data_IF_268609394847
#
_entry.id   IF_268609394847
#
_cell.length_a   1.000
_cell.length_b   1.000
_cell.length_c   1.000
_cell.angle_alpha   90.00
_cell.angle_beta   90.00
_cell.angle_gamma   90.00
#
_symmetry.space_group_name_H-M   'P 1'
#
loop_
_entity.id
_entity.type
_entity.pdbx_description
1 polymer ?
#
# COMPACT_ATOMS: atom_id res chain seq x y z
N UNK A 1 -39.50 5.13 -5.69
CA UNK A 1 -38.49 5.94 -4.87
C UNK A 1 -37.07 5.48 -4.61
N UNK A 2 -36.91 4.64 -3.71
CA UNK A 2 -35.86 3.92 -2.83
C UNK A 2 -35.03 3.41 -3.96
N UNK A 3 -35.35 2.41 -5.43
CA UNK A 3 -34.55 1.86 -6.44
C UNK A 3 -34.05 3.11 -7.36
N UNK A 4 -34.02 4.28 -6.77
CA UNK A 4 -33.68 5.47 -7.79
C UNK A 4 -32.06 5.49 -6.75
N UNK A 5 -31.52 5.40 -5.53
CA UNK A 5 -30.48 5.53 -5.07
C UNK A 5 -29.46 4.11 -5.26
N UNK A 6 -28.64 4.55 -5.64
CA UNK A 6 -27.59 3.45 -6.23
C UNK A 6 -26.60 3.23 -4.96
N UNK A 7 -26.50 4.32 -3.96
CA UNK A 7 -25.33 4.12 -2.78
C UNK A 7 -26.12 3.25 -1.78
N UNK A 8 -25.37 2.13 -1.32
CA UNK A 8 -25.74 1.46 0.27
C UNK A 8 -26.67 2.21 1.32
N UNK A 9 -27.29 1.68 1.72
CA UNK A 9 -28.43 2.20 3.08
C UNK A 9 -27.74 1.82 4.15
N UNK A 10 -27.78 2.65 5.33
CA UNK A 10 -26.74 2.15 6.85
C UNK A 10 -28.09 2.33 7.40
N UNK A 11 -28.35 1.80 8.48
CA UNK A 11 -29.47 1.88 9.39
C UNK A 11 -28.65 1.90 11.00
N UNK A 12 -29.02 3.02 11.66
CA UNK A 12 -28.58 4.08 12.61
C UNK A 12 -29.39 4.07 13.14
N UNK A 13 -30.49 3.67 13.89
CA UNK A 13 -31.35 5.20 14.56
C UNK A 13 -31.30 4.87 15.97
N UNK A 14 -30.08 3.50 16.76
CA UNK A 14 -30.26 3.77 18.29
C UNK A 14 -29.46 4.90 18.17
N UNK A 15 -28.96 5.40 19.64
CA UNK A 15 -28.35 6.65 20.48
C UNK A 15 -27.08 5.65 20.40
N UNK A 16 -27.12 4.65 20.43
CA UNK A 16 -25.73 3.71 20.35
C UNK A 16 -24.66 3.94 19.47
N UNK A 17 -25.40 4.24 17.89
CA UNK A 17 -24.75 4.31 17.05
C UNK A 17 -24.35 2.69 16.08
N UNK A 18 -25.88 2.26 16.54
CA UNK A 18 -26.31 0.83 15.64
C UNK A 18 -27.49 0.72 15.91
N UNK A 19 -27.82 -0.22 14.71
CA UNK A 19 -29.80 -0.53 14.34
C UNK A 19 -30.26 -0.91 15.76
N UNK A 20 -31.43 -0.45 15.48
CA UNK A 20 -32.17 -0.73 17.07
C UNK A 20 -32.96 -2.07 16.57
N UNK A 21 -33.55 -2.65 17.04
CA UNK A 21 -34.49 -3.99 17.50
C UNK A 21 -35.27 -3.97 16.72
N UNK A 22 -36.09 -2.89 16.97
CA UNK A 22 -37.24 -2.99 15.75
C UNK A 22 -36.82 -2.94 14.42
N UNK A 23 -35.87 -2.46 13.92
CA UNK A 23 -35.51 -1.99 12.12
C UNK A 23 -35.24 -3.27 11.33
N UNK A 24 -35.24 -4.65 12.27
CA UNK A 24 -35.29 -5.61 11.44
C UNK A 24 -36.65 -5.55 10.23
N UNK A 25 -37.61 -5.14 10.44
CA UNK A 25 -38.60 -4.46 9.15
C UNK A 25 -38.30 -3.89 7.86
N UNK A 26 -37.46 -3.00 8.67
CA UNK A 26 -37.03 -1.69 7.21
C UNK A 26 -35.53 -2.56 6.64
N UNK A 27 -34.67 -3.58 7.48
CA UNK A 27 -33.60 -4.18 7.22
C UNK A 27 -33.94 -4.91 6.09
N UNK A 28 -35.41 -5.91 6.39
CA UNK A 28 -35.84 -6.86 5.60
C UNK A 28 -36.33 -6.29 4.49
N UNK A 29 -36.91 -5.37 4.92
CA UNK A 29 -37.89 -5.09 3.45
C UNK A 29 -36.84 -4.03 2.68
N UNK A 30 -35.93 -3.39 2.89
CA UNK A 30 -34.99 -3.15 1.90
C UNK A 30 -34.01 -4.15 1.27
N UNK A 31 -33.67 -5.32 2.07
CA UNK A 31 -33.10 -6.17 1.21
C UNK A 31 -33.85 -6.91 0.23
N UNK A 32 -35.24 -6.98 0.36
CA UNK A 32 -36.07 -8.20 -0.75
C UNK A 32 -36.43 -7.16 -1.90
N UNK A 33 -35.78 -5.68 -1.60
CA UNK A 33 -36.09 -4.74 -2.49
C UNK A 33 -34.79 -4.30 -3.44
N UNK A 34 -34.07 -5.63 -3.31
CA UNK A 34 -32.56 -6.12 -3.99
C UNK A 34 -31.59 -4.62 -3.71
N UNK A 35 -31.98 -3.89 -2.68
CA UNK A 35 -31.07 -2.69 -2.00
C UNK A 35 -29.68 -3.16 -0.72
N UNK A 36 -28.20 -2.46 -1.47
CA UNK A 36 -27.75 -3.09 -0.53
C UNK A 36 -27.74 -2.32 1.40
N UNK A 37 -27.97 -3.16 2.02
CA UNK A 37 -28.07 -2.56 3.24
C UNK A 37 -27.11 -2.57 4.46
N UNK A 38 -26.38 -1.95 5.06
CA UNK A 38 -25.25 -2.04 6.39
C UNK A 38 -26.26 -1.77 7.42
N UNK A 39 -26.22 -2.79 8.73
CA UNK A 39 -27.34 -3.25 9.69
C UNK A 39 -26.43 -3.52 10.67
N UNK A 40 -25.35 -2.29 11.52
CA UNK A 40 -23.94 -2.56 12.32
C UNK A 40 -24.57 -2.69 13.70
N UNK A 41 -24.23 -3.55 14.62
CA UNK A 41 -24.73 -4.29 15.83
C UNK A 41 -24.04 -2.90 17.46
N UNK A 42 -23.02 -2.40 16.75
CA UNK A 42 -22.74 -1.82 17.92
C UNK A 42 -21.71 -0.59 16.44
N UNK A 43 -21.03 0.84 17.71
CA UNK A 43 -20.39 1.76 17.30
C UNK A 43 -18.96 1.71 16.67
N UNK A 44 -18.40 0.26 16.90
CA UNK A 44 -16.92 0.86 16.52
C UNK A 44 -17.43 0.14 15.01
N UNK A 45 -18.49 -1.33 14.64
CA UNK A 45 -18.98 -1.77 13.09
C UNK A 45 -19.57 -0.61 12.20
N UNK A 46 -20.48 0.00 12.89
CA UNK A 46 -20.36 1.49 12.63
C UNK A 46 -19.00 2.37 11.76
N UNK A 47 -18.71 2.85 12.51
CA UNK A 47 -17.08 3.23 12.16
C UNK A 47 -16.74 2.66 10.97
N UNK A 48 -16.12 1.53 11.33
CA UNK A 48 -15.53 0.70 9.75
C UNK A 48 -16.40 0.85 8.85
N UNK A 49 -17.57 0.56 8.49
CA UNK A 49 -18.62 0.43 7.58
C UNK A 49 -18.62 2.25 7.28
N UNK A 50 -18.81 3.26 8.02
CA UNK A 50 -18.45 4.57 7.47
C UNK A 50 -17.28 5.08 6.83
N UNK A 51 -15.71 4.46 7.25
CA UNK A 51 -15.09 4.36 7.09
C UNK A 51 -14.56 3.93 5.32
N UNK A 52 -15.06 2.67 4.92
CA UNK A 52 -15.20 1.99 3.79
C UNK A 52 -15.72 2.59 3.00
N UNK A 53 -17.06 2.85 3.03
CA UNK A 53 -17.64 3.34 2.45
C UNK A 53 -17.00 4.88 1.74
N UNK A 54 -16.26 6.18 2.47
CA UNK A 54 -16.08 6.95 2.70
C UNK A 54 -14.24 6.50 1.40
N UNK A 55 -13.41 5.62 1.98
CA UNK A 55 -12.03 5.39 1.08
C UNK A 55 -12.80 4.52 -0.14
N UNK A 56 -13.93 4.09 -0.73
CA UNK A 56 -14.79 3.67 -1.99
C UNK A 56 -14.47 5.22 -2.89
N UNK A 57 -15.59 6.36 -2.19
CA UNK A 57 -14.93 7.58 -2.94
C UNK A 57 -13.86 7.75 -3.18
N UNK A 58 -13.05 8.10 -2.27
CA UNK A 58 -11.61 8.16 -2.07
C UNK A 58 -10.83 7.85 -3.38
N UNK A 59 -10.69 6.22 -3.24
CA UNK A 59 -9.86 5.56 -4.09
C UNK A 59 -10.63 6.05 -5.39
N UNK A 60 -11.17 6.65 -5.89
CA UNK A 60 -11.26 7.14 -7.36
C UNK A 60 -10.29 7.90 -7.76
N UNK A 61 -9.79 8.99 -6.81
CA UNK A 61 -8.95 9.87 -7.07
C UNK A 61 -7.78 9.65 -6.47
N UNK A 62 -7.76 8.64 -5.67
CA UNK A 62 -5.85 7.87 -5.41
C UNK A 62 -5.23 7.08 -6.33
N UNK A 63 -3.55 7.37 -6.34
CA UNK A 63 -2.97 6.79 -7.12
C UNK A 63 -1.88 6.32 -5.90
N UNK A 64 -1.39 5.36 -6.97
CA UNK A 64 -0.18 4.38 -6.53
C UNK A 64 1.05 4.64 -7.18
N UNK A 65 2.09 5.10 -6.97
CA UNK A 65 3.35 5.48 -7.43
C UNK A 65 4.47 4.42 -7.44
N UNK A 66 4.78 4.14 -8.46
CA UNK A 66 5.40 2.29 -8.57
C UNK A 66 7.06 3.26 -8.98
N UNK A 67 8.00 3.08 -8.72
CA UNK A 67 9.30 3.12 -9.54
C UNK A 67 9.55 1.81 -10.22
N UNK A 68 9.91 1.74 -11.28
CA UNK A 68 10.63 0.71 -11.88
C UNK A 68 10.98 0.82 -13.64
N UNK A 69 11.77 0.63 -13.81
CA UNK A 69 12.47 0.52 -15.23
C UNK A 69 11.83 -0.26 -16.66
N UNK A 70 12.71 -1.18 -16.06
CA UNK A 70 12.18 -2.39 -17.19
C UNK A 70 12.29 -3.40 -16.44
N UNK A 71 11.22 -3.82 -15.85
CA UNK A 71 10.71 -5.08 -15.11
C UNK A 71 10.53 -6.59 -15.43
N UNK A 72 10.87 -6.76 -16.16
CA UNK A 72 11.21 -7.71 -17.85
C UNK A 72 12.61 -7.81 -17.69
N UNK A 73 13.61 -7.03 -17.59
CA UNK A 73 14.75 -7.05 -17.77
C UNK A 73 15.65 -7.07 -16.24
N UNK A 74 16.37 -7.59 -16.14
CA UNK A 74 17.40 -7.19 -15.09
C UNK A 74 17.83 -8.64 -13.82
N UNK A 75 18.03 -8.23 -12.75
CA UNK A 75 18.64 -9.50 -12.12
C UNK A 75 17.69 -10.57 -11.63
N UNK A 76 16.81 -10.43 -11.50
CA UNK A 76 15.35 -11.62 -12.01
C UNK A 76 14.39 -11.34 -12.46
N UNK A 77 14.47 -11.14 -14.28
CA UNK A 77 13.65 -10.70 -14.98
C UNK A 77 12.48 -12.09 -15.29
N UNK A 78 13.08 -13.39 -15.29
CA UNK A 78 12.60 -14.58 -15.35
C UNK A 78 11.27 -14.64 -14.36
N UNK A 79 11.67 -14.21 -12.60
CA UNK A 79 10.75 -14.07 -11.76
C UNK A 79 9.35 -12.87 -12.08
N UNK A 80 9.88 -11.65 -12.53
CA UNK A 80 9.38 -11.39 -12.67
C UNK A 80 7.65 -11.27 -14.02
N UNK A 81 8.37 -11.63 -14.94
CA UNK A 81 7.76 -11.89 -15.87
C UNK A 81 6.15 -12.84 -15.38
N UNK A 82 6.54 -13.62 -14.28
CA UNK A 82 5.48 -14.27 -13.76
C UNK A 82 4.45 -14.26 -12.85
N UNK A 83 4.99 -12.88 -12.75
CA UNK A 83 3.99 -12.14 -11.53
C UNK A 83 2.77 -11.40 -12.30
N UNK A 84 1.42 -11.49 -11.82
CA UNK A 84 -0.09 -10.58 -12.17
C UNK A 84 0.23 -9.42 -12.09
N UNK A 85 0.97 -8.24 -11.05
CA UNK A 85 1.27 -7.46 -11.53
C UNK A 85 2.13 -6.67 -12.51
N UNK A 86 2.95 -7.42 -12.59
CA UNK A 86 3.27 -7.13 -14.00
C UNK A 86 2.68 -6.84 -15.20
N UNK A 87 1.48 -7.51 -15.55
CA UNK A 87 1.37 -7.10 -16.79
C UNK A 87 0.03 -6.09 -16.84
N UNK A 88 -0.09 -5.47 -18.07
CA UNK A 88 -0.69 -4.06 -18.18
C UNK A 88 -2.29 -4.41 -17.82
N UNK A 89 -2.84 -5.67 -17.65
CA UNK A 89 -4.36 -5.76 -17.52
C UNK A 89 -4.44 -6.10 -15.59
N UNK A 90 -3.41 -5.89 -15.09
CA UNK A 90 -3.35 -5.94 -13.86
C UNK A 90 -3.77 -4.51 -13.19
N UNK A 91 -3.28 -3.43 -14.21
CA UNK A 91 -3.67 -1.94 -13.27
C UNK A 91 -4.55 -1.18 -13.93
N UNK A 92 -5.32 -2.05 -15.20
CA UNK A 92 -6.52 -1.99 -15.60
C UNK A 92 -7.87 -2.30 -14.52
N UNK A 93 -7.18 -3.31 -14.54
CA UNK A 93 -8.33 -3.98 -13.29
C UNK A 93 -8.56 -3.22 -12.19
N UNK A 94 -7.60 -3.06 -12.02
CA UNK A 94 -7.57 -2.09 -10.18
C UNK A 94 -8.00 -0.68 -10.73
N UNK A 95 -7.87 -0.10 -11.92
CA UNK A 95 -8.74 1.20 -12.06
C UNK A 95 -10.05 1.06 -11.85
N UNK A 96 -10.22 -0.53 -13.50
CA UNK A 96 -11.99 -0.45 -13.42
C UNK A 96 -12.58 -0.97 -12.14
N UNK A 97 -12.27 -1.57 -11.25
CA UNK A 97 -12.81 -1.93 -9.76
C UNK A 97 -12.80 -1.19 -9.06
N UNK A 98 -11.75 -0.29 -8.83
CA UNK A 98 -11.42 0.66 -6.99
C UNK A 98 -11.31 1.69 -7.73
N UNK A 99 -10.93 2.66 -9.25
CA UNK A 99 -11.05 3.91 -9.40
C UNK A 99 -9.34 4.46 -8.88
N UNK A 100 -8.19 3.49 -8.37
CA UNK A 100 -7.14 3.76 -8.12
C UNK A 100 -6.34 3.55 -9.73
N UNK A 101 -5.63 4.61 -9.83
CA UNK A 101 -4.52 4.86 -10.92
C UNK A 101 -3.01 4.56 -10.36
N UNK A 102 -2.26 3.68 -11.50
CA UNK A 102 -1.01 3.36 -11.22
C UNK A 102 -0.13 4.63 -11.92
N UNK A 103 1.07 5.33 -11.35
CA UNK A 103 2.10 6.13 -11.67
C UNK A 103 3.31 5.68 -11.53
N UNK A 104 3.89 5.38 -13.01
CA UNK A 104 4.87 4.68 -12.92
C UNK A 104 6.03 5.84 -13.60
N UNK A 105 7.34 5.82 -12.41
CA UNK A 105 8.12 6.81 -13.37
C UNK A 105 10.15 5.79 -12.61
N UNK A 106 10.82 6.39 -13.39
CA UNK A 106 12.15 6.14 -13.32
C UNK A 106 12.39 5.65 -12.06
N UNK A 107 13.25 4.09 -11.71
CA UNK A 107 13.81 3.68 -10.41
C UNK A 107 15.68 4.65 -10.68
N UNK A 108 15.45 4.16 -11.81
CA UNK A 108 17.01 4.82 -12.31
C UNK A 108 17.05 6.40 -12.06
N UNK A 109 16.16 7.50 -12.50
CA UNK A 109 16.24 8.41 -12.62
C UNK A 109 15.95 9.11 -10.52
N UNK A 110 15.72 8.13 -9.91
CA UNK A 110 15.19 8.04 -8.50
C UNK A 110 16.19 7.97 -7.98
N UNK A 111 17.22 7.00 -7.97
CA UNK A 111 18.59 6.58 -7.50
C UNK A 111 19.51 7.98 -7.72
N UNK A 112 19.75 8.40 -9.04
CA UNK A 112 20.58 9.28 -9.57
C UNK A 112 19.98 10.57 -8.87
N UNK A 113 18.71 10.96 -8.38
CA UNK A 113 18.59 12.08 -7.54
C UNK A 113 18.73 11.95 -6.17
N UNK A 114 18.49 10.58 -5.67
CA UNK A 114 18.70 10.40 -4.08
C UNK A 114 20.03 10.69 -3.94
N UNK A 115 21.18 10.22 -5.32
CA UNK A 115 22.66 10.14 -5.35
C UNK A 115 23.08 11.70 -5.16
N UNK A 116 22.34 12.44 -5.54
CA UNK A 116 22.53 14.19 -5.48
C UNK A 116 22.32 14.99 -4.12
N UNK A 117 21.61 14.30 -3.48
CA UNK A 117 21.37 14.57 -2.04
C UNK A 117 22.26 15.02 -1.19
N UNK A 118 22.78 16.05 -0.75
CA UNK A 118 23.87 16.22 0.19
C UNK A 118 24.08 15.57 1.42
N UNK A 119 24.98 14.63 1.67
CA UNK A 119 25.41 14.30 3.16
C UNK A 119 24.89 15.18 4.38
N UNK A 120 25.00 16.23 3.89
CA UNK A 120 24.63 17.40 5.20
C UNK A 120 23.06 17.05 5.19
N UNK A 121 22.03 17.24 4.13
CA UNK A 121 21.06 17.40 4.72
C UNK A 121 20.40 16.17 5.23
N UNK A 122 20.92 15.07 4.57
CA UNK A 122 20.70 13.17 4.60
C UNK A 122 21.02 13.32 6.60
N UNK A 123 21.77 14.14 7.19
CA UNK A 123 22.59 13.67 8.70
C UNK A 123 21.66 14.39 9.35
N UNK A 124 21.21 15.58 8.72
CA UNK A 124 20.25 16.52 9.77
C UNK A 124 18.46 15.84 9.81
N UNK A 125 18.28 15.42 8.98
CA UNK A 125 17.39 14.12 9.18
C UNK A 125 16.90 13.22 9.49
N UNK A 126 18.44 12.45 9.73
CA UNK A 126 19.06 11.34 10.65
C UNK A 126 18.87 12.11 12.05
N UNK A 127 19.32 12.78 12.46
CA UNK A 127 19.36 13.52 14.14
C UNK A 127 18.42 13.73 14.08
N UNK A 128 17.07 13.88 13.60
CA UNK A 128 15.95 14.43 14.13
C UNK A 128 14.98 12.67 14.59
N UNK A 129 15.66 11.82 13.94
CA UNK A 129 15.52 10.59 14.30
C UNK A 129 15.66 9.50 15.53
N UNK A 130 14.93 9.18 15.90
CA UNK A 130 15.39 8.22 17.12
C UNK A 130 14.79 6.73 16.57
N UNK A 131 16.20 6.36 15.86
CA UNK A 131 15.70 4.84 14.88
C UNK A 131 17.44 4.16 15.61
N UNK A 132 17.25 2.54 16.30
CA UNK A 132 18.43 1.68 16.37
C UNK A 132 18.89 1.95 14.82
N UNK A 133 20.25 2.11 15.31
CA UNK A 133 21.44 2.05 14.02
C UNK A 133 22.42 0.97 14.70
N UNK A 134 22.78 0.48 15.20
CA UNK A 134 24.09 -0.44 15.52
C UNK A 134 24.39 -1.12 14.60
N UNK A 135 25.67 -1.02 14.12
CA UNK A 135 26.36 -2.18 13.30
C UNK A 135 25.78 -1.16 11.63
N UNK A 136 25.51 -0.10 11.63
CA UNK A 136 25.06 0.51 10.58
C UNK A 136 25.89 1.57 10.47
N UNK A 137 26.66 1.37 8.92
CA UNK A 137 27.71 2.25 8.52
C UNK A 137 27.55 4.07 8.11
N UNK A 138 28.24 4.91 8.67
CA UNK A 138 27.49 6.26 8.02
C UNK A 138 27.14 6.77 6.74
N UNK A 139 28.00 5.84 6.45
CA UNK A 139 27.23 5.16 4.39
C UNK A 139 26.25 5.02 4.05
N UNK A 140 25.93 3.49 4.90
CA UNK A 140 24.81 3.13 4.33
C UNK A 140 23.80 4.24 4.75
N UNK A 141 23.74 4.78 5.98
CA UNK A 141 22.42 5.46 6.76
C UNK A 141 22.10 6.57 5.83
N UNK A 142 23.27 7.36 5.56
CA UNK A 142 23.30 8.22 5.20
C UNK A 142 22.13 7.81 3.36
N UNK A 143 23.16 7.10 2.52
CA UNK A 143 22.19 6.53 2.15
C UNK A 143 20.77 5.88 1.27
N UNK A 144 20.80 5.76 2.87
CA UNK A 144 19.13 5.67 3.11
C UNK A 144 18.29 6.33 3.43
N UNK A 145 18.30 7.44 3.93
CA UNK A 145 17.93 9.01 4.50
C UNK A 145 17.92 9.35 2.95
N UNK A 146 18.93 9.47 2.18
CA UNK A 146 18.77 10.34 0.62
C UNK A 146 18.02 9.28 -0.03
N UNK A 147 17.30 7.72 -0.31
CA UNK A 147 16.35 7.98 -0.82
C UNK A 147 14.99 7.82 -0.55
N UNK A 148 14.99 7.79 1.04
CA UNK A 148 13.87 8.55 2.10
C UNK A 148 13.21 10.43 1.29
N UNK A 149 14.26 10.64 1.70
CA UNK A 149 14.04 12.10 0.90
C UNK A 149 13.37 12.43 -0.49
N UNK A 150 14.44 11.29 -1.75
CA UNK A 150 13.50 11.61 -2.98
C UNK A 150 12.47 10.96 -2.86
N UNK A 151 12.08 9.83 -2.22
CA UNK A 151 10.84 9.47 -2.43
C UNK A 151 10.15 10.33 -1.58
N UNK A 152 10.08 10.89 -0.81
CA UNK A 152 9.25 11.93 -0.08
C UNK A 152 8.68 12.97 -0.93
N UNK A 153 10.30 13.54 -1.52
CA UNK A 153 9.66 14.81 -2.46
C UNK A 153 8.55 14.57 -3.56
N UNK A 154 8.60 13.34 -4.28
CA UNK A 154 7.39 13.04 -5.47
C UNK A 154 6.64 12.09 -4.89
N UNK A 155 6.33 11.81 -3.09
CA UNK A 155 4.72 11.68 -3.05
C UNK A 155 4.12 12.96 -2.61
N UNK A 156 5.24 13.98 -2.11
CA UNK A 156 4.40 15.19 -1.73
C UNK A 156 3.96 15.96 -2.92
N UNK A 157 4.86 15.68 -4.40
CA UNK A 157 4.09 16.49 -5.43
C UNK A 157 2.67 16.04 -5.41
N UNK A 158 2.37 15.51 -5.54
CA UNK A 158 0.74 14.87 -5.56
C UNK A 158 0.14 14.31 -4.23
N UNK A 159 -0.45 15.11 -3.61
CA UNK A 159 -1.83 14.72 -2.19
C UNK A 159 -2.48 13.59 -2.68
N UNK A 160 -2.58 13.14 -3.77
CA UNK A 160 -3.61 11.85 -4.15
C UNK A 160 -2.58 10.57 -4.07
N UNK A 161 -1.01 10.85 -4.00
CA UNK A 161 -0.38 9.37 -4.02
C UNK A 161 -0.87 9.02 -2.19
N UNK A 162 -1.16 7.86 -2.54
CA UNK A 162 -1.85 6.90 -1.00
C UNK A 162 -0.79 5.54 -0.55
N UNK A 163 -0.48 5.27 -1.74
CA UNK A 163 0.33 4.44 -1.80
C UNK A 163 1.79 4.43 -2.55
N UNK A 164 2.94 3.73 -2.73
CA UNK A 164 4.46 3.29 -3.43
C UNK A 164 4.74 2.00 -3.07
N UNK A 165 5.66 1.88 -4.11
CA UNK A 165 6.50 0.95 -4.60
C UNK A 165 7.75 0.99 -5.40
N UNK A 166 8.66 0.37 -4.94
CA UNK A 166 10.21 0.71 -5.92
C UNK A 166 10.22 -1.38 -5.93
N UNK A 167 10.57 -1.22 -7.23
CA UNK A 167 11.08 -2.49 -7.83
C UNK A 167 12.78 -2.59 -6.87
N UNK A 168 13.03 -2.85 -5.71
CA UNK A 168 14.79 -2.65 -5.58
C UNK A 168 14.73 -4.52 -5.95
N UNK A 169 14.35 -4.99 -6.08
CA UNK A 169 14.77 -6.62 -6.28
C UNK A 169 15.01 -6.69 -7.50
N UNK A 170 14.69 -6.47 -8.63
CA UNK A 170 14.62 -6.65 -9.91
C UNK A 170 15.80 -5.87 -10.42
N UNK A 171 15.79 -4.20 -10.14
CA UNK A 171 16.65 -2.79 -10.44
C UNK A 171 17.43 -2.29 -9.42
N UNK A 172 17.97 -3.32 -8.50
CA UNK A 172 18.13 -2.56 -7.81
C UNK A 172 19.72 -2.10 -8.09
N UNK A 173 20.69 -2.33 -8.89
CA UNK A 173 22.01 -1.92 -9.45
C UNK A 173 21.69 -0.62 -10.00
N UNK A 174 20.66 -0.01 -9.29
CA UNK A 174 20.20 1.55 -9.84
C UNK A 174 20.75 2.16 -8.06
N UNK A 175 20.31 1.63 -7.31
CA UNK A 175 20.02 2.60 -5.75
C UNK A 175 21.80 1.45 -5.06
N UNK A 176 22.17 2.79 -4.08
CA UNK A 176 23.02 1.88 -2.80
C UNK A 176 22.82 1.32 -2.12
N UNK A 177 21.33 1.35 -1.92
CA UNK A 177 20.19 0.91 -0.65
C UNK A 177 19.52 0.69 -1.07
N UNK A 178 18.65 -0.35 -0.13
CA UNK A 178 17.05 -1.19 -0.27
C UNK A 178 16.52 0.29 0.39
N UNK A 179 14.66 0.79 -0.02
CA UNK A 179 13.93 1.19 0.64
C UNK A 179 13.35 1.29 1.60
N UNK A 180 13.52 0.09 2.33
CA UNK A 180 13.12 -0.20 3.62
C UNK A 180 12.64 0.66 4.55
N UNK A 181 14.04 1.67 5.16
CA UNK A 181 13.95 2.65 5.87
C UNK A 181 13.08 3.57 5.53
N UNK A 182 13.13 4.11 3.92
CA UNK A 182 12.21 4.97 3.25
C UNK A 182 10.67 5.22 3.66
N UNK A 183 10.62 3.44 3.20
CA UNK A 183 8.92 2.95 3.80
C UNK A 183 8.37 3.03 5.36
N UNK A 184 9.30 2.96 5.93
CA UNK A 184 9.16 2.53 7.67
C UNK A 184 8.92 4.65 7.79
N UNK A 185 9.45 5.22 7.43
CA UNK A 185 9.44 6.72 7.93
C UNK A 185 8.38 7.35 7.14
N UNK A 186 7.99 6.64 6.03
CA UNK A 186 6.99 6.89 5.25
C UNK A 186 5.71 6.84 5.93
N UNK A 187 5.77 5.57 6.29
CA UNK A 187 4.35 4.87 6.85
C UNK A 187 4.27 6.09 8.30
N UNK A 188 5.08 6.10 9.03
CA UNK A 188 4.67 6.96 10.28
C UNK A 188 4.48 8.67 9.77
N UNK A 189 5.26 9.02 9.23
CA UNK A 189 4.88 10.67 8.56
C UNK A 189 3.79 10.63 8.12
N UNK A 190 3.49 9.88 6.76
CA UNK A 190 1.80 10.31 5.99
C UNK A 190 1.36 9.15 5.90
N UNK A 191 1.61 8.22 6.84
CA UNK A 191 0.30 7.21 6.79
C UNK A 191 0.33 6.72 4.87
N UNK A 192 1.15 6.39 4.33
CA UNK A 192 1.38 6.27 3.09
C UNK A 192 1.66 3.80 2.67
N UNK A 193 0.78 3.76 2.46
CA UNK A 193 0.92 2.15 2.47
C UNK A 193 2.41 2.18 1.24
N UNK A 194 3.26 0.66 1.52
CA UNK A 194 4.09 0.77 0.77
C UNK A 194 4.28 -0.96 0.22
N UNK A 195 4.75 -1.38 -0.84
CA UNK A 195 4.74 -2.55 -0.79
C UNK A 195 6.86 -3.21 -1.73
N UNK A 196 6.93 -3.99 -1.09
CA UNK A 196 7.90 -4.06 -2.31
C UNK A 196 7.91 -4.89 -3.41
N UNK A 197 8.74 -4.34 -4.26
CA UNK A 197 8.83 -4.96 -5.68
C UNK A 197 8.02 -4.72 -6.92
N UNK A 198 7.06 -3.70 -6.48
CA UNK A 198 6.29 -2.53 -6.89
C UNK A 198 5.16 -3.44 -7.14
N UNK A 199 5.19 -4.67 -5.83
CA UNK A 199 3.76 -5.26 -6.46
C UNK A 199 2.36 -4.74 -5.99
N UNK A 200 2.26 -4.02 -7.23
CA UNK A 200 0.23 -3.44 -6.98
C UNK A 200 -0.43 -4.19 -6.59
N UNK A 201 -0.15 -5.47 -6.41
CA UNK A 201 -1.31 -6.75 -5.68
C UNK A 201 -1.22 -6.33 -4.13
N UNK A 202 -0.25 -6.84 -3.71
CA UNK A 202 0.01 -6.48 -2.42
C UNK A 202 -0.10 -5.23 -1.50
N UNK A 203 -0.05 -4.45 -2.25
CA UNK A 203 -0.15 -2.63 -2.34
C UNK A 203 -1.37 -2.24 -2.21
N UNK A 204 -2.35 -2.77 -3.37
CA UNK A 204 -3.63 -2.75 -3.04
C UNK A 204 -4.52 -3.51 -1.77
N UNK A 205 -4.11 -4.25 -1.67
CA UNK A 205 -4.64 -5.21 -0.30
C UNK A 205 -4.56 -4.77 1.00
N UNK A 206 -3.14 -4.59 1.46
CA UNK A 206 -2.96 -3.88 2.23
C UNK A 206 -3.40 -2.15 2.47
N UNK A 207 -3.76 -1.56 1.31
CA UNK A 207 -4.15 0.03 1.16
C UNK A 207 -5.69 -0.46 1.88
N UNK A 208 -6.08 -1.39 0.91
CA UNK A 208 -8.01 -1.65 1.48
C UNK A 208 -8.00 -1.71 2.82
N UNK A 209 -7.33 -2.76 3.75
CA UNK A 209 -6.84 -3.45 5.12
C UNK A 209 -7.18 -2.04 5.70
N UNK A 210 -5.92 -1.26 5.75
CA UNK A 210 -5.09 -0.53 6.58
C UNK A 210 -6.36 0.90 6.21
N UNK A 211 -6.79 1.23 5.68
CA UNK A 211 -7.07 2.21 5.57
C UNK A 211 -8.78 2.35 5.52
N UNK A 212 -9.54 0.72 6.17
CA UNK A 212 -10.81 0.31 5.80
C UNK A 212 -10.93 0.50 7.69
N UNK A 213 -10.33 -0.50 8.01
CA UNK A 213 -10.25 -1.10 9.76
C UNK A 213 -9.01 -0.96 10.57
N UNK A 214 -8.04 0.04 9.84
CA UNK A 214 -6.99 0.52 10.52
C UNK A 214 -5.71 -0.61 11.10
N UNK A 215 -6.02 -1.45 10.51
CA UNK A 215 -4.89 -2.22 10.85
C UNK A 215 -3.31 -2.18 10.82
N UNK A 216 -2.52 -2.69 11.15
CA UNK A 216 -0.98 -2.80 10.99
C UNK A 216 -1.14 -3.24 9.66
N UNK A 217 0.03 -2.73 8.87
CA UNK A 217 0.32 -3.48 7.87
C UNK A 217 1.99 -4.23 7.79
N UNK A 218 2.36 -5.52 7.43
CA UNK A 218 3.28 -5.76 6.97
C UNK A 218 3.41 -7.10 5.43
N UNK A 219 4.31 -6.76 5.05
CA UNK A 219 4.25 -7.61 3.81
C UNK A 219 5.78 -8.68 3.60
N UNK A 220 5.11 -9.87 3.73
CA UNK A 220 6.36 -10.98 3.37
C UNK A 220 5.87 -12.02 2.62
N UNK A 221 6.79 -13.22 1.78
CA UNK A 221 6.47 -14.41 1.15
C UNK A 221 5.89 -14.85 2.12
N UNK A 222 4.75 -15.58 1.66
CA UNK A 222 3.97 -16.54 2.41
C UNK A 222 4.67 -18.31 2.12
N UNK A 223 5.59 -18.69 2.41
CA UNK A 223 6.28 -20.23 2.10
C UNK A 223 5.16 -21.69 2.55
N UNK A 224 4.44 -22.47 1.96
CA UNK A 224 4.04 -23.32 2.35
C UNK A 224 4.99 -24.14 3.15
N UNK A 225 4.33 -24.46 4.11
CA UNK A 225 5.37 -25.84 4.66
C UNK A 225 5.33 -26.94 3.50
N UNK A 226 4.39 -27.33 3.16
CA UNK A 226 4.42 -28.47 1.99
C UNK A 226 5.34 -28.08 0.37
N UNK A 227 6.02 -26.50 0.60
CA UNK A 227 6.66 -26.57 -0.58
C UNK A 227 8.76 -27.27 -0.28
N UNK A 228 8.26 -27.61 1.16
CA UNK A 228 8.90 -28.50 1.65
C UNK A 228 10.48 -28.21 0.90
N UNK A 229 11.11 -28.66 0.30
CA UNK A 229 12.60 -28.66 -0.10
C UNK A 229 13.14 -27.34 -1.17
N UNK A 230 11.91 -26.99 -1.77
CA UNK A 230 11.51 -25.82 -2.97
C UNK A 230 11.67 -24.40 -2.14
N UNK A 231 11.17 -24.39 -1.02
CA UNK A 231 11.03 -23.15 -0.06
C UNK A 231 12.35 -23.36 0.77
N UNK A 232 13.01 -24.41 1.30
CA UNK A 232 14.25 -24.33 2.21
C UNK A 232 15.36 -23.74 1.13
N UNK A 233 15.27 -24.18 -0.18
CA UNK A 233 16.14 -24.29 -1.18
C UNK A 233 16.31 -22.67 -1.52
N UNK A 234 15.07 -21.75 -1.62
CA UNK A 234 14.60 -20.23 -1.70
C UNK A 234 15.49 -19.36 -0.91
N UNK A 235 15.33 -19.96 0.33
CA UNK A 235 15.60 -19.50 1.57
C UNK A 235 16.69 -19.79 2.14
N UNK A 236 17.59 -20.43 1.27
CA UNK A 236 18.90 -20.81 1.80
C UNK A 236 19.20 -21.57 2.89
N UNK A 237 18.49 -22.55 3.47
CA UNK A 237 17.87 -23.28 4.57
C UNK A 237 18.64 -24.59 4.26
N UNK A 238 19.93 -24.82 5.39
CA UNK A 238 20.52 -26.13 4.84
C UNK A 238 19.85 -26.62 5.71
N UNK A 239 19.85 -27.93 5.35
CA UNK A 239 19.05 -29.12 5.85
C UNK A 239 19.74 -29.55 7.48
#
# INVERSE_FOLDING_TARGET
>A
LLKKIKLPFLVTTSDFGAVNVWDWEIVTFLKAEGLKVFAPYNLDLTKKICKSLALKRDMKKTKFLVFQDNPGVGLQAEIFKRFYWWEERCEKSIKEKFGISIVKKSFKELSEKAKKISDSLAAEVANHKKIPKEGVSDNALLSAYKIYLAVKEEVEKDPDIKGAGINCLNESFYSDTTPCLAWSLLYEEKNLVWACEADTMALMTMYLIHKSIGADIIMSNIYPFLMGMAALKHERIEK
#
